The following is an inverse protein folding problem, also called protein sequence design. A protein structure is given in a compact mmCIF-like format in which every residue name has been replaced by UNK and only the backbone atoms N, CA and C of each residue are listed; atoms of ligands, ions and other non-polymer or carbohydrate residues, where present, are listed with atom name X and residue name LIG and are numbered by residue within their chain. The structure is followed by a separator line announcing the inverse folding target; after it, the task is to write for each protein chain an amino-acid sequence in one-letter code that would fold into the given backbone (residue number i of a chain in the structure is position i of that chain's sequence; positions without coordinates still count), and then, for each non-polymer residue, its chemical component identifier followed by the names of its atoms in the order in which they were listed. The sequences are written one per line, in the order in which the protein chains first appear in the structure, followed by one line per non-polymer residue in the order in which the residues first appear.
data_IF_015668116328
#
_entry.id   IF_015668116328
#
_cell.length_a   1.000
_cell.length_b   1.000
_cell.length_c   1.000
_cell.angle_alpha   90.00
_cell.angle_beta   90.00
_cell.angle_gamma   90.00
#
_symmetry.space_group_name_H-M   'P 1'
#
loop_
_entity.id
_entity.type
_entity.pdbx_description
1 polymer ?
#
# COMPACT_ATOMS: atom_id res chain seq x y z
N UNK A 1 -13.43 -7.30 -2.51
CA UNK A 1 -12.38 -6.56 -1.27
C UNK A 1 -12.11 -5.25 -2.26
N UNK A 2 -12.27 -4.55 -2.18
CA UNK A 2 -12.39 -2.68 -2.82
C UNK A 2 -12.51 -1.26 -1.56
N UNK A 3 -11.54 -1.08 -1.00
CA UNK A 3 -11.78 0.33 0.11
C UNK A 3 -12.77 1.60 -0.93
N UNK A 4 -13.56 1.83 0.35
CA UNK A 4 -14.92 2.93 -0.36
C UNK A 4 -14.12 4.01 -0.15
N UNK A 5 -12.71 4.24 0.07
CA UNK A 5 -12.31 5.87 -0.30
C UNK A 5 -11.38 6.13 -1.27
N UNK A 6 -11.64 6.30 -2.46
CA UNK A 6 -11.05 6.08 -4.05
C UNK A 6 -9.69 6.23 -3.98
N UNK A 7 -9.01 5.40 -4.75
CA UNK A 7 -8.29 5.55 -5.56
C UNK A 7 -7.84 4.18 -6.68
N UNK A 8 -8.15 2.85 -6.50
CA UNK A 8 -8.02 1.71 -6.70
C UNK A 8 -7.90 1.63 -7.95
N UNK A 9 -8.82 2.40 -9.21
CA UNK A 9 -9.23 1.99 -10.32
C UNK A 9 -8.39 2.03 -11.29
N UNK A 10 -7.21 2.94 -10.94
CA UNK A 10 -6.21 3.85 -11.69
C UNK A 10 -4.86 2.98 -11.40
N UNK A 11 -4.87 2.04 -10.41
CA UNK A 11 -3.73 1.08 -10.13
C UNK A 11 -2.52 0.65 -11.15
N UNK A 12 -3.32 0.33 -12.56
CA UNK A 12 -2.09 -0.05 -14.36
C UNK A 12 -1.68 2.10 -14.15
N UNK A 13 -1.94 3.05 -13.82
CA UNK A 13 -1.58 4.50 -13.76
C UNK A 13 -0.33 4.62 -13.04
N UNK A 14 -0.08 3.96 -11.94
CA UNK A 14 0.66 4.58 -10.77
C UNK A 14 2.00 4.15 -11.11
N UNK A 15 2.92 5.26 -10.92
CA UNK A 15 4.39 4.85 -11.18
C UNK A 15 5.25 4.68 -10.42
N UNK A 16 4.67 4.73 -8.98
CA UNK A 16 6.04 4.13 -8.08
C UNK A 16 4.89 3.58 -7.02
N UNK A 17 5.48 2.75 -5.26
CA UNK A 17 4.91 1.97 -4.86
C UNK A 17 4.59 3.41 -3.84
N UNK A 18 4.90 4.38 -3.74
CA UNK A 18 4.53 5.66 -3.09
C UNK A 18 2.88 6.53 -3.31
N UNK A 19 2.31 5.83 -3.78
CA UNK A 19 1.11 6.25 -4.00
C UNK A 19 -0.04 5.71 -4.03
N UNK A 20 0.19 4.62 -3.37
CA UNK A 20 -0.50 3.29 -2.29
C UNK A 20 -0.63 3.61 -1.12
N UNK A 21 -1.98 3.23 -0.49
CA UNK A 21 -2.14 3.30 0.95
C UNK A 21 -2.49 1.69 1.45
N UNK A 22 -1.57 1.18 2.41
CA UNK A 22 -2.16 -0.16 3.14
C UNK A 22 -2.65 0.06 4.33
N UNK A 23 -3.93 -0.54 4.88
CA UNK A 23 -3.81 -0.96 6.23
C UNK A 23 -2.57 -1.59 7.25
N UNK A 24 -2.50 -1.26 7.83
CA UNK A 24 -1.52 -1.80 9.33
C UNK A 24 -1.89 -2.87 9.97
N UNK A 25 -1.51 -3.77 10.63
CA UNK A 25 -1.52 -4.62 11.51
C UNK A 25 -2.69 -4.24 12.71
N UNK A 26 -2.98 -2.96 12.72
CA UNK A 26 -3.53 -2.40 13.79
C UNK A 26 -4.89 -1.69 13.43
N UNK A 27 -4.79 -1.92 12.08
CA UNK A 27 -6.10 -1.41 11.24
C UNK A 27 -6.37 0.04 10.66
N UNK A 28 -5.26 0.59 10.52
CA UNK A 28 -5.16 1.76 10.59
C UNK A 28 -4.62 1.88 9.23
N UNK A 29 -5.22 2.92 7.88
CA UNK A 29 -5.04 3.30 6.74
C UNK A 29 -3.63 4.57 6.80
N UNK A 30 -2.46 3.74 6.14
CA UNK A 30 -0.73 3.82 6.28
C UNK A 30 -0.61 4.18 4.85
N UNK A 31 -0.13 5.98 4.33
CA UNK A 31 0.31 5.84 2.93
C UNK A 31 1.60 5.07 3.25
N UNK A 32 2.04 4.28 1.47
CA UNK A 32 3.62 3.83 1.69
C UNK A 32 4.51 5.33 1.53
N UNK A 33 4.08 6.20 1.19
CA UNK A 33 5.10 7.50 0.66
C UNK A 33 5.79 7.38 2.13
N UNK A 34 5.31 7.35 2.87
CA UNK A 34 6.43 7.53 4.12
C UNK A 34 7.84 6.63 4.40
N UNK A 35 7.96 5.65 2.94
CA UNK A 35 9.10 4.97 2.79
C UNK A 35 10.11 5.31 1.92
N UNK A 36 9.17 6.42 1.27
CA UNK A 36 10.40 7.51 0.30
C UNK A 36 11.49 7.43 0.72
N UNK A 37 12.87 7.28 0.35
CA UNK A 37 14.31 7.33 0.65
C UNK A 37 14.89 6.15 1.28
N UNK A 38 13.62 5.43 1.32
CA UNK A 38 14.53 4.16 2.06
C UNK A 38 13.95 2.77 0.81
N UNK A 39 15.22 2.10 0.87
CA UNK A 39 15.10 0.66 -0.01
C UNK A 39 14.13 -0.20 0.85
N UNK A 40 13.06 -0.86 0.00
CA UNK A 40 12.17 -1.53 0.37
C UNK A 40 11.98 -2.97 0.11
N UNK A 41 11.60 -3.58 1.01
CA UNK A 41 11.28 -5.17 0.48
C UNK A 41 9.54 -5.64 0.73
N UNK A 42 8.99 -5.95 -0.36
CA UNK A 42 7.46 -6.23 -0.32
C UNK A 42 7.76 -7.99 -0.51
N UNK A 43 6.86 -8.15 0.69
CA UNK A 43 6.73 -9.90 0.43
C UNK A 43 5.44 -10.22 1.05
N UNK A 44 5.00 -11.76 0.36
CA UNK A 44 3.78 -12.17 0.81
C UNK A 44 3.71 -13.06 2.27
N UNK A 45 3.12 -13.01 3.28
CA UNK A 45 3.35 -13.94 4.65
C UNK A 45 2.47 -14.67 4.57
N UNK A 46 2.28 -15.89 5.19
CA UNK A 46 1.65 -17.15 5.62
C UNK A 46 1.46 -17.49 6.74
N UNK A 47 1.12 -17.58 7.85
CA UNK A 47 1.07 -18.60 8.70
C UNK A 47 0.61 -19.96 8.70
N UNK A 48 0.89 -20.64 9.29
CA UNK A 48 0.48 -22.43 9.53
C UNK A 48 -1.40 -22.21 10.34
#
# INVERSE_FOLDING_TARGET
IADPGGCADNWHQAKTIYEFSAKDIDGNLVSLEKYRGFVCIITNVASK
#
